data_IF_381731982356
#
_entry.id   IF_381731982356
#
_cell.length_a   1.000
_cell.length_b   1.000
_cell.length_c   1.000
_cell.angle_alpha   90.00
_cell.angle_beta   90.00
_cell.angle_gamma   90.00
#
_symmetry.space_group_name_H-M   'P 1'
#
loop_
_entity.id
_entity.type
_entity.pdbx_description
1 polymer ?
#
# COMPACT_ATOMS: atom_id res chain seq x y z
N UNK A 1 -9.33 55.70 15.62
CA UNK A 1 -10.40 54.73 14.69
C UNK A 1 -9.40 54.09 13.90
N UNK A 2 -9.50 52.18 14.19
CA UNK A 2 -9.45 51.05 13.02
C UNK A 2 -10.11 51.29 12.20
N UNK A 3 -9.95 51.14 10.86
CA UNK A 3 -10.81 50.84 9.39
C UNK A 3 -11.12 49.01 9.34
N UNK A 4 -12.02 48.94 9.14
CA UNK A 4 -12.47 47.32 9.10
C UNK A 4 -12.24 46.71 7.49
N UNK A 5 -11.01 45.80 7.61
CA UNK A 5 -11.16 45.18 6.10
C UNK A 5 -11.88 44.68 6.16
N UNK A 6 -12.69 44.43 4.59
CA UNK A 6 -13.94 43.33 4.72
C UNK A 6 -13.12 42.30 4.67
N UNK A 7 -14.10 40.84 4.88
CA UNK A 7 -13.34 39.46 4.94
C UNK A 7 -13.08 39.72 3.52
N UNK A 8 -12.16 38.07 3.61
CA UNK A 8 -12.18 37.89 1.45
C UNK A 8 -12.96 36.91 0.70
N UNK A 9 -13.25 37.55 -0.19
CA UNK A 9 -14.90 36.91 -0.59
C UNK A 9 -14.71 35.50 -0.78
N UNK A 10 -15.37 34.71 -0.20
CA UNK A 10 -15.19 33.53 -0.62
C UNK A 10 -16.15 33.06 -1.55
N UNK A 11 -15.72 32.92 -2.35
CA UNK A 11 -16.28 32.14 -4.04
C UNK A 11 -16.73 31.31 -4.25
N UNK A 12 -17.97 31.20 -5.08
CA UNK A 12 -18.93 29.87 -4.84
C UNK A 12 -17.75 28.56 -5.21
N UNK A 13 -18.91 27.71 -4.96
CA UNK A 13 -17.88 25.90 -5.47
C UNK A 13 -18.29 26.68 -7.09
N UNK A 14 -19.12 26.71 -8.08
CA UNK A 14 -19.11 27.20 -9.02
C UNK A 14 -18.22 28.02 -10.18
N UNK A 15 -17.98 29.21 -8.86
CA UNK A 15 -17.11 30.17 -9.90
C UNK A 15 -15.80 29.75 -9.52
N UNK A 16 -15.40 29.18 -8.76
CA UNK A 16 -13.97 28.71 -8.63
C UNK A 16 -13.44 27.06 -9.51
N UNK A 17 -14.68 26.56 -10.10
CA UNK A 17 -14.74 26.05 -11.48
C UNK A 17 -14.49 26.63 -12.44
N UNK A 18 -15.44 27.40 -12.45
CA UNK A 18 -15.35 28.39 -13.89
C UNK A 18 -13.70 28.96 -13.95
N UNK A 19 -13.23 29.82 -12.90
CA UNK A 19 -11.97 29.91 -12.98
C UNK A 19 -11.16 28.97 -13.38
N UNK A 20 -10.80 27.69 -13.00
CA UNK A 20 -10.16 26.73 -13.90
C UNK A 20 -10.46 26.64 -14.75
N UNK A 21 -11.83 26.16 -15.27
CA UNK A 21 -12.21 25.81 -16.44
C UNK A 21 -11.68 26.93 -17.65
N UNK A 22 -11.16 27.60 -16.89
CA UNK A 22 -11.47 29.37 -17.96
C UNK A 22 -9.45 29.64 -18.33
N UNK A 23 -9.15 29.39 -17.30
CA UNK A 23 -7.64 29.39 -16.79
C UNK A 23 -7.14 28.16 -17.62
N UNK A 24 -7.61 27.27 -18.36
CA UNK A 24 -7.40 26.15 -18.93
C UNK A 24 -7.70 25.96 -20.30
N UNK A 25 -8.34 26.58 -20.64
CA UNK A 25 -8.92 27.41 -22.19
C UNK A 25 -7.48 28.61 -22.77
N UNK A 26 -7.34 29.61 -21.97
CA UNK A 26 -6.19 30.51 -21.99
C UNK A 26 -4.38 29.69 -22.37
N UNK A 27 -4.47 28.39 -21.47
CA UNK A 27 -3.25 27.97 -21.56
C UNK A 27 -3.28 27.14 -23.04
N UNK A 28 -4.30 26.15 -23.18
CA UNK A 28 -4.65 25.88 -24.61
C UNK A 28 -4.66 26.66 -26.15
N UNK A 29 -5.27 27.40 -25.82
CA UNK A 29 -5.14 28.38 -26.97
C UNK A 29 -3.91 28.93 -27.41
N UNK A 30 -3.34 28.96 -26.59
CA UNK A 30 -1.71 29.69 -26.66
C UNK A 30 -0.91 28.45 -27.24
N UNK A 31 -0.79 27.43 -27.30
CA UNK A 31 0.28 25.84 -27.62
C UNK A 31 -0.22 26.21 -28.91
N UNK A 32 -1.44 26.04 -29.53
CA UNK A 32 -1.61 26.25 -31.07
C UNK A 32 -0.68 26.81 -32.28
N UNK A 33 -0.59 27.98 -31.49
CA UNK A 33 -0.13 29.15 -33.03
C UNK A 33 1.35 28.93 -33.03
N UNK A 34 2.55 27.72 -32.16
CA UNK A 34 3.66 27.86 -32.36
C UNK A 34 4.71 26.38 -32.68
N UNK A 35 3.79 25.98 -34.47
CA UNK A 35 4.27 24.70 -34.75
C UNK A 35 4.38 24.71 -36.18
N UNK A 36 4.99 25.61 -36.87
CA UNK A 36 5.69 25.70 -38.30
C UNK A 36 6.86 26.31 -38.91
N UNK A 37 8.06 25.50 -38.64
CA UNK A 37 9.35 25.68 -39.55
C UNK A 37 10.44 24.94 -38.92
N UNK A 38 10.80 23.78 -40.02
CA UNK A 38 11.87 22.90 -40.16
C UNK A 38 12.31 22.50 -41.33
N UNK A 39 13.65 21.73 -41.46
CA UNK A 39 14.86 23.27 -41.49
C UNK A 39 15.63 22.72 -42.89
N UNK A 40 16.92 23.26 -43.29
CA UNK A 40 18.24 22.98 -43.49
C UNK A 40 19.27 23.90 -43.85
N UNK A 41 20.26 23.53 -43.01
CA UNK A 41 22.14 23.61 -43.80
C UNK A 41 22.91 25.24 -44.09
N UNK A 42 23.58 24.95 -43.59
CA UNK A 42 25.17 25.50 -43.97
C UNK A 42 25.81 26.50 -43.16
N UNK A 43 26.92 26.42 -42.81
CA UNK A 43 28.44 27.46 -41.97
C UNK A 43 29.50 27.94 -43.62
N UNK A 44 29.98 28.95 -43.74
CA UNK A 44 31.11 29.24 -41.72
C UNK A 44 31.51 30.69 -42.27
N UNK A 45 31.71 31.24 -41.54
CA UNK A 45 32.65 31.88 -40.67
C UNK A 45 33.40 33.55 -41.46
N UNK A 46 34.42 34.23 -40.96
CA UNK A 46 34.97 34.65 -39.89
C UNK A 46 34.85 36.54 -39.60
N UNK A 47 35.15 37.00 -38.92
CA UNK A 47 35.93 38.35 -38.21
C UNK A 47 35.55 40.14 -38.29
N UNK A 48 36.20 40.43 -37.38
CA UNK A 48 36.92 41.36 -36.79
C UNK A 48 36.39 42.17 -35.86
N UNK A 49 37.78 42.51 -34.64
CA UNK A 49 38.06 43.12 -33.93
C UNK A 49 37.46 44.43 -33.61
N UNK A 50 37.18 44.65 -32.33
CA UNK A 50 38.38 45.01 -31.46
C UNK A 50 37.46 45.40 -29.79
N UNK A 51 38.22 45.58 -28.67
CA UNK A 51 39.93 46.84 -28.55
C UNK A 51 39.94 46.81 -27.21
N UNK A 52 41.48 46.61 -27.09
CA UNK A 52 42.06 47.55 -25.66
C UNK A 52 41.72 47.17 -24.39
N UNK A 53 42.34 46.24 -23.53
CA UNK A 53 43.23 46.00 -22.55
C UNK A 53 43.98 47.45 -21.83
N UNK A 54 44.46 47.62 -20.91
CA UNK A 54 44.85 47.06 -19.77
C UNK A 54 45.09 47.62 -18.53
N UNK A 55 45.61 47.28 -17.36
CA UNK A 55 45.99 47.88 -16.12
C UNK A 55 45.57 48.38 -15.06
N UNK A 56 45.85 48.34 -13.48
CA UNK A 56 46.46 47.09 -13.17
C UNK A 56 47.08 47.76 -11.52
N UNK A 57 46.06 47.89 -10.49
CA UNK A 57 47.24 48.13 -8.70
C UNK A 57 47.32 49.08 -8.44
N UNK A 58 47.17 49.76 -7.43
CA UNK A 58 47.39 49.64 -5.83
C UNK A 58 46.53 50.11 -4.96
N UNK A 59 46.04 49.61 -3.80
CA UNK A 59 45.66 50.48 -2.32
C UNK A 59 43.84 51.15 -2.52
N UNK A 60 43.05 50.97 -1.47
CA UNK A 60 43.45 51.51 -0.44
C UNK A 60 42.33 50.37 0.58
N UNK A 61 43.10 50.24 1.36
CA UNK A 61 42.28 49.64 2.63
C UNK A 61 40.95 50.52 3.67
N UNK A 62 39.91 50.30 3.60
CA UNK A 62 39.11 50.04 4.61
C UNK A 62 37.31 49.87 3.83
N UNK A 63 36.38 49.87 4.92
CA UNK A 63 35.38 49.33 4.63
C UNK A 63 35.49 47.80 4.17
N UNK A 64 35.57 46.63 5.02
CA UNK A 64 35.05 45.34 4.80
C UNK A 64 34.32 44.21 5.98
N UNK A 65 33.96 44.87 6.77
CA UNK A 65 33.78 44.15 8.09
C UNK A 65 32.50 44.51 8.36
N UNK A 66 31.49 45.28 7.59
CA UNK A 66 29.72 45.04 7.81
C UNK A 66 28.91 44.64 7.12
N UNK A 67 29.50 44.44 6.58
CA UNK A 67 28.46 43.58 4.93
C UNK A 67 28.79 42.36 5.50
N UNK A 68 29.67 41.63 6.02
CA UNK A 68 29.61 39.94 6.03
C UNK A 68 28.40 39.64 6.70
N UNK A 69 27.70 40.48 7.93
CA UNK A 69 26.68 39.98 8.57
C UNK A 69 25.14 39.87 8.26
N UNK A 70 24.98 40.72 7.45
CA UNK A 70 23.55 40.27 6.63
C UNK A 70 23.29 39.73 5.21
N UNK A 71 24.62 39.20 5.22
CA UNK A 71 24.39 37.97 3.73
C UNK A 71 24.28 36.25 4.21
N UNK A 72 24.79 35.85 5.60
CA UNK A 72 24.49 34.18 5.96
C UNK A 72 22.96 34.15 6.46
N UNK A 73 22.28 35.07 6.20
CA UNK A 73 20.62 34.57 6.53
C UNK A 73 19.92 34.02 5.67
N UNK A 74 20.96 33.30 4.17
CA UNK A 74 20.59 32.85 3.06
C UNK A 74 19.85 31.47 3.07
N UNK A 75 18.83 31.52 2.22
CA UNK A 75 17.38 30.53 2.52
C UNK A 75 18.09 28.78 2.64
N UNK A 76 18.09 28.43 3.84
CA UNK A 76 17.99 26.98 3.91
C UNK A 76 16.80 26.55 3.72
N UNK A 77 15.98 26.76 2.94
CA UNK A 77 14.81 26.24 2.48
C UNK A 77 15.06 25.03 2.37
N UNK A 78 15.36 23.76 3.03
CA UNK A 78 15.22 22.61 3.27
C UNK A 78 13.97 22.10 2.41
N UNK A 79 13.85 22.27 1.12
CA UNK A 79 12.72 22.12 0.18
C UNK A 79 12.33 20.63 0.03
N UNK A 80 10.60 20.83 0.74
CA UNK A 80 9.76 20.24 1.48
C UNK A 80 9.62 18.83 0.84
N UNK A 81 10.09 18.24 0.47
CA UNK A 81 9.51 16.80 -0.17
C UNK A 81 8.36 16.28 0.55
N UNK A 82 7.20 15.77 0.08
CA UNK A 82 6.04 15.42 0.80
C UNK A 82 6.34 13.96 0.00
N UNK A 83 5.69 13.10 0.87
CA UNK A 83 5.32 11.45 0.23
C UNK A 83 4.53 11.19 -0.90
N UNK A 84 4.07 9.93 -1.29
CA UNK A 84 2.95 10.10 -2.04
C UNK A 84 1.78 9.87 -0.73
N UNK A 85 1.97 9.11 0.12
CA UNK A 85 0.99 8.96 1.10
C UNK A 85 0.55 10.48 1.79
N UNK A 86 1.61 11.31 1.97
CA UNK A 86 1.63 12.62 2.63
C UNK A 86 0.38 13.21 1.36
N UNK A 87 1.13 13.27 0.21
CA UNK A 87 0.11 13.79 -0.85
C UNK A 87 -1.16 13.51 -1.12
N UNK A 88 -1.28 11.87 -0.88
CA UNK A 88 -2.61 11.22 -0.98
C UNK A 88 -3.40 11.87 0.14
N UNK A 89 -3.15 12.25 1.59
CA UNK A 89 -4.09 12.88 2.70
C UNK A 89 -4.14 13.81 2.47
N UNK A 90 -3.77 14.88 1.79
CA UNK A 90 -3.97 16.22 1.33
C UNK A 90 -4.87 16.60 0.19
N UNK A 91 -4.58 15.78 -0.79
CA UNK A 91 -5.46 15.71 -2.38
C UNK A 91 -7.08 16.08 -1.67
N UNK A 92 -7.77 15.57 -1.00
CA UNK A 92 -9.20 15.60 -0.17
C UNK A 92 -9.32 17.17 -0.03
N UNK A 93 -8.35 17.83 0.67
CA UNK A 93 -8.23 19.59 1.19
C UNK A 93 -8.14 19.94 0.06
N UNK A 94 -7.91 19.77 -1.08
CA UNK A 94 -7.92 20.92 -2.21
C UNK A 94 -9.02 21.05 -2.41
N UNK A 95 -9.56 22.83 -2.60
CA UNK A 95 -11.13 23.08 -2.56
C UNK A 95 -11.26 22.77 -4.44
N UNK A 96 -10.47 22.51 -5.19
CA UNK A 96 -10.79 22.29 -6.65
C UNK A 96 -11.29 20.88 -6.44
N UNK A 97 -10.36 19.90 -5.79
CA UNK A 97 -10.57 18.82 -6.03
C UNK A 97 -11.88 18.09 -4.99
N UNK A 98 -12.17 19.36 -3.97
CA UNK A 98 -13.58 19.11 -3.20
C UNK A 98 -14.75 19.59 -4.00
N UNK A 99 -14.29 20.55 -4.66
CA UNK A 99 -15.63 21.39 -5.79
C UNK A 99 -15.99 20.63 -6.67
N UNK A 100 -15.24 19.85 -7.52
CA UNK A 100 -15.57 18.68 -8.39
C UNK A 100 -15.97 17.38 -7.62
N UNK A 101 -15.48 17.28 -6.38
CA UNK A 101 -16.30 16.08 -5.92
C UNK A 101 -18.02 16.03 -5.64
N UNK A 102 -18.39 17.50 -5.01
CA UNK A 102 -19.26 18.14 -4.94
C UNK A 102 -20.44 18.04 -6.15
N UNK A 103 -19.58 18.86 -7.33
CA UNK A 103 -20.33 18.45 -8.64
C UNK A 103 -20.46 17.25 -8.86
N UNK A 104 -19.62 16.04 -8.57
CA UNK A 104 -20.05 14.96 -9.01
C UNK A 104 -21.44 14.10 -8.11
N UNK A 105 -21.17 14.21 -7.49
CA UNK A 105 -22.29 13.70 -5.77
C UNK A 105 -23.57 14.30 -6.54
N UNK A 106 -23.69 15.97 -6.86
CA UNK A 106 -24.80 16.28 -7.25
C UNK A 106 -25.18 16.18 -8.44
N UNK A 107 -24.51 15.48 -9.77
CA UNK A 107 -24.98 15.32 -10.91
C UNK A 107 -25.44 13.78 -10.55
N UNK A 108 -24.43 12.73 -10.04
CA UNK A 108 -24.87 11.36 -9.90
C UNK A 108 -26.36 11.33 -9.46
N UNK A 109 -26.76 12.16 -8.49
CA UNK A 109 -27.86 12.68 -7.69
C UNK A 109 -29.22 13.15 -8.99
N UNK A 110 -28.50 13.71 -10.13
CA UNK A 110 -29.46 14.09 -10.97
C UNK A 110 -29.52 13.02 -11.95
N UNK A 111 -28.85 12.22 -12.80
CA UNK A 111 -28.89 11.20 -13.66
C UNK A 111 -28.75 10.11 -13.48
N UNK A 112 -28.50 9.67 -12.22
CA UNK A 112 -29.14 8.27 -11.39
C UNK A 112 -29.63 8.20 -10.20
N UNK A 113 -30.49 9.11 -9.62
CA UNK A 113 -30.88 9.03 -8.11
C UNK A 113 -30.26 8.50 -7.37
N UNK A 114 -28.39 8.22 -7.26
CA UNK A 114 -28.08 8.30 -6.56
C UNK A 114 -26.72 8.91 -6.15
N UNK A 115 -26.34 9.90 -5.33
CA UNK A 115 -25.02 11.16 -5.16
C UNK A 115 -24.06 9.82 -4.87
N UNK A 116 -23.81 8.86 -4.32
CA UNK A 116 -22.78 8.19 -3.93
C UNK A 116 -22.18 6.87 -5.01
N UNK A 117 -22.97 6.39 -6.00
CA UNK A 117 -22.76 5.67 -7.24
C UNK A 117 -21.68 5.71 -7.63
N UNK A 118 -20.77 6.80 -7.69
CA UNK A 118 -19.47 6.99 -7.95
C UNK A 118 -18.42 6.74 -6.55
N UNK A 119 -18.41 6.68 -5.92
CA UNK A 119 -17.85 7.40 -4.81
C UNK A 119 -16.30 6.23 -4.59
N UNK A 120 -16.59 5.34 -4.55
CA UNK A 120 -15.55 4.32 -4.87
C UNK A 120 -14.64 4.64 -6.27
N UNK A 121 -14.91 4.70 -7.10
CA UNK A 121 -14.43 5.13 -8.60
C UNK A 121 -13.49 6.73 -8.66
N UNK A 122 -14.43 7.51 -7.44
CA UNK A 122 -13.07 8.94 -6.90
C UNK A 122 -12.10 8.16 -6.36
N UNK A 123 -12.63 7.66 -5.51
CA UNK A 123 -11.32 7.00 -4.56
C UNK A 123 -10.28 6.28 -5.47
N UNK A 124 -10.50 5.32 -6.27
CA UNK A 124 -9.56 5.19 -7.91
C UNK A 124 -9.02 6.13 -8.45
N UNK A 125 -10.35 7.39 -8.86
CA UNK A 125 -9.13 8.93 -9.33
C UNK A 125 -8.20 9.26 -8.66
N UNK A 126 -8.39 9.07 -7.45
CA UNK A 126 -7.55 10.07 -6.29
C UNK A 126 -6.05 9.09 -5.73
N UNK A 127 -6.03 8.00 -6.60
CA UNK A 127 -5.01 7.10 -7.00
C UNK A 127 -4.40 7.21 -7.94
N UNK A 128 -4.89 7.48 -9.12
CA UNK A 128 -4.62 7.22 -10.85
C UNK A 128 -5.35 8.38 -11.67
N UNK A 129 -5.34 9.54 -11.45
CA UNK A 129 -6.11 10.63 -12.27
C UNK A 129 -6.15 10.01 -13.68
N UNK A 130 -5.28 9.17 -14.28
CA UNK A 130 -5.92 9.10 -15.60
C UNK A 130 -7.18 7.97 -15.84
N UNK A 131 -7.75 7.66 -14.82
CA UNK A 131 -8.39 7.14 -14.78
C UNK A 131 -10.14 7.88 -14.27
N UNK A 132 -9.75 9.31 -14.64
CA UNK A 132 -11.20 10.71 -14.92
C UNK A 132 -11.59 10.36 -16.29
N UNK A 133 -10.54 10.72 -17.21
CA UNK A 133 -10.90 10.88 -18.82
C UNK A 133 -11.36 8.82 -18.99
N UNK A 134 -10.75 8.10 -18.66
CA UNK A 134 -11.46 6.79 -18.96
C UNK A 134 -12.75 6.53 -18.85
N UNK A 135 -12.85 7.07 -17.62
CA UNK A 135 -14.19 6.31 -16.50
C UNK A 135 -15.71 7.51 -17.64
N UNK A 136 -15.18 8.66 -17.69
CA UNK A 136 -15.50 9.68 -18.26
C UNK A 136 -16.18 9.45 -20.07
N UNK A 137 -15.17 8.57 -20.61
CA UNK A 137 -15.68 8.10 -21.62
C UNK A 137 -16.82 6.49 -21.43
N UNK A 138 -16.39 5.95 -20.36
CA UNK A 138 -17.14 4.58 -20.06
C UNK A 138 -18.68 5.10 -20.10
N UNK A 139 -19.22 6.54 -19.12
CA UNK A 139 -20.26 6.62 -18.70
C UNK A 139 -20.59 7.36 -19.77
N UNK A 140 -20.13 7.83 -20.66
CA UNK A 140 -20.82 8.69 -22.25
C UNK A 140 -21.39 7.56 -22.90
N UNK A 141 -20.02 6.69 -23.80
CA UNK A 141 -20.06 5.42 -24.25
C UNK A 141 -21.46 4.17 -24.24
N UNK A 142 -21.89 4.16 -22.71
CA UNK A 142 -22.78 3.29 -22.11
C UNK A 142 -23.21 3.49 -20.27
N UNK A 143 -24.06 4.86 -20.37
CA UNK A 143 -24.77 5.59 -19.25
C UNK A 143 -25.38 4.02 -18.57
N UNK A 144 -25.72 3.87 -18.80
CA UNK A 144 -26.95 2.90 -17.97
C UNK A 144 -25.89 1.04 -17.60
N UNK A 145 -24.93 1.30 -17.94
CA UNK A 145 -23.98 -0.22 -18.00
C UNK A 145 -23.89 0.15 -16.14
N UNK A 146 -23.51 1.17 -15.39
CA UNK A 146 -23.20 1.47 -14.10
C UNK A 146 -24.48 1.57 -13.15
N UNK A 147 -25.37 2.10 -13.30
CA UNK A 147 -27.03 2.07 -13.01
C UNK A 147 -27.51 2.90 -13.68
N UNK A 148 -29.17 2.15 -14.01
CA UNK A 148 -30.36 2.50 -14.50
C UNK A 148 -30.43 4.40 -14.22
N UNK A 149 -30.64 4.99 -15.33
CA UNK A 149 -30.84 6.75 -15.39
C UNK A 149 -32.09 6.96 -14.60
N UNK A 150 -31.64 8.24 -14.02
CA UNK A 150 -33.24 8.46 -13.36
C UNK A 150 -34.54 8.68 -13.86
N UNK A 151 -35.56 8.33 -13.45
CA UNK A 151 -36.91 8.52 -13.89
C UNK A 151 -37.15 7.47 -14.77
N UNK A 152 -38.67 7.60 -15.89
CA UNK A 152 -38.80 6.30 -16.66
C UNK A 152 -38.74 6.91 -17.99
N UNK A 153 -38.68 5.95 -19.14
CA UNK A 153 -38.48 6.16 -20.40
C UNK A 153 -39.47 5.09 -20.57
N UNK A 154 -41.16 4.92 -21.40
CA UNK A 154 -41.77 4.01 -21.70
C UNK A 154 -42.62 4.43 -23.31
N UNK A 155 -41.84 3.19 -23.92
CA UNK A 155 -41.91 3.51 -25.22
C UNK A 155 -41.55 4.47 -26.21
N UNK A 156 -40.71 5.57 -25.41
CA UNK A 156 -39.92 7.19 -26.25
C UNK A 156 -40.71 7.53 -25.01
N UNK A 157 -41.67 7.75 -24.38
CA UNK A 157 -42.18 8.74 -23.41
C UNK A 157 -41.71 8.65 -22.20
N UNK A 158 -40.26 10.15 -22.41
CA UNK A 158 -39.57 10.35 -21.23
C UNK A 158 -40.35 11.19 -19.94
N UNK A 159 -40.67 10.80 -18.84
CA UNK A 159 -41.09 11.83 -17.61
C UNK A 159 -39.36 12.81 -17.77
N UNK A 160 -39.84 14.00 -17.12
CA UNK A 160 -38.86 14.57 -16.38
C UNK A 160 -37.71 14.53 -15.94
N UNK A 161 -38.03 13.70 -14.65
CA UNK A 161 -36.70 13.27 -14.07
C UNK A 161 -35.99 12.04 -15.48
N UNK A 162 -36.73 11.97 -16.07
CA UNK A 162 -35.18 11.31 -17.47
C UNK A 162 -35.19 12.28 -18.27
N UNK A 163 -35.64 12.96 -18.38
CA UNK A 163 -35.11 14.21 -19.34
C UNK A 163 -34.10 14.97 -19.00
N UNK A 164 -34.28 15.06 -17.72
CA UNK A 164 -32.95 16.27 -16.56
C UNK A 164 -31.90 15.54 -16.59
N UNK A 165 -32.27 13.59 -16.56
CA UNK A 165 -31.07 12.83 -16.25
C UNK A 165 -30.17 12.56 -18.00
N UNK A 166 -30.74 12.78 -18.81
CA UNK A 166 -30.04 12.53 -20.01
C UNK A 166 -29.30 14.27 -20.81
N UNK A 167 -29.71 15.23 -20.26
CA UNK A 167 -29.54 16.62 -20.72
C UNK A 167 -28.04 17.01 -18.92
N UNK A 168 -28.77 16.22 -18.23
CA UNK A 168 -26.95 16.43 -17.34
C UNK A 168 -25.72 15.14 -17.63
N UNK A 169 -26.44 14.17 -18.54
CA UNK A 169 -25.22 13.49 -18.78
C UNK A 169 -24.03 13.68 -19.00
N UNK A 170 -23.91 14.64 -20.16
CA UNK A 170 -22.33 15.19 -20.47
C UNK A 170 -21.58 15.94 -19.64
N UNK A 171 -22.43 17.15 -19.26
CA UNK A 171 -21.94 17.48 -17.69
C UNK A 171 -21.33 16.70 -16.15
N UNK A 172 -22.18 15.74 -16.37
CA UNK A 172 -20.90 14.71 -15.81
C UNK A 172 -20.11 13.96 -16.07
N UNK A 173 -20.11 13.39 -17.15
CA UNK A 173 -18.50 13.09 -17.97
C UNK A 173 -17.68 14.06 -18.12
N UNK A 174 -18.09 15.59 -18.49
CA UNK A 174 -17.27 16.57 -18.24
C UNK A 174 -16.67 16.96 -16.65
N UNK A 175 -17.46 16.98 -15.51
CA UNK A 175 -17.38 16.96 -14.46
C UNK A 175 -16.41 15.82 -13.88
N UNK A 176 -16.15 14.46 -14.17
CA UNK A 176 -15.43 13.44 -14.09
C UNK A 176 -14.17 13.77 -14.67
N UNK A 177 -13.98 14.32 -15.97
CA UNK A 177 -12.65 14.49 -16.53
C UNK A 177 -12.05 15.69 -15.59
N UNK A 178 -12.94 16.44 -15.41
CA UNK A 178 -11.99 17.73 -14.38
C UNK A 178 -11.73 17.22 -13.31
N UNK A 179 -12.10 16.54 -12.59
CA UNK A 179 -12.17 15.77 -11.61
C UNK A 179 -10.62 14.86 -11.33
N UNK A 180 -10.36 14.39 -13.04
CA UNK A 180 -9.10 13.69 -12.74
C UNK A 180 -7.70 14.79 -13.04
N UNK A 181 -8.42 16.05 -13.88
CA UNK A 181 -7.14 17.10 -14.19
C UNK A 181 -7.19 17.62 -12.88
N UNK A 182 -8.24 17.90 -11.50
CA UNK A 182 -8.00 18.70 -10.64
C UNK A 182 -7.59 18.05 -9.64
N UNK A 183 -7.15 16.68 -9.71
CA UNK A 183 -6.37 15.69 -8.83
C UNK A 183 -4.66 15.93 -9.11
N UNK A 184 -4.85 15.61 -10.51
CA UNK A 184 -3.79 16.03 -10.83
C UNK A 184 -2.52 16.95 -10.77
N UNK A 185 -3.24 18.02 -11.04
CA UNK A 185 -3.06 19.21 -10.61
C UNK A 185 -2.75 19.95 -9.41
N UNK A 186 -3.71 19.35 -8.46
CA UNK A 186 -2.49 19.70 -7.07
C UNK A 186 -2.19 18.30 -6.19
N UNK A 187 -1.85 17.09 -7.19
CA UNK A 187 -0.85 16.33 -6.82
C UNK A 187 0.60 16.84 -7.24
N UNK A 188 0.50 17.43 -8.31
CA UNK A 188 1.73 17.81 -9.31
C UNK A 188 1.89 19.51 -8.60
N UNK A 189 0.93 20.25 -7.77
CA UNK A 189 1.27 21.56 -7.17
C UNK A 189 2.09 20.89 -5.66
N UNK A 190 1.47 19.87 -4.86
CA UNK A 190 1.66 19.56 -4.24
C UNK A 190 3.25 18.63 -4.01
N UNK A 191 3.70 18.43 -5.33
CA UNK A 191 4.72 17.83 -5.22
C UNK A 191 6.05 19.16 -5.88
N UNK A 192 5.90 20.00 -6.45
CA UNK A 192 6.80 21.28 -6.69
C UNK A 192 6.69 22.41 -5.85
N UNK A 193 5.71 22.73 -5.14
CA UNK A 193 5.17 24.24 -4.55
C UNK A 193 4.87 23.46 -3.07
N UNK A 194 5.45 22.46 -2.56
CA UNK A 194 4.95 21.80 -1.20
C UNK A 194 4.90 22.62 0.03
N UNK A 195 5.79 24.07 -0.23
CA UNK A 195 5.53 25.06 1.41
C UNK A 195 4.66 26.01 1.16
N UNK A 196 4.34 26.39 -0.15
CA UNK A 196 3.24 27.12 -0.41
C UNK A 196 1.59 27.05 -0.20
N UNK A 197 1.46 25.18 -0.88
CA UNK A 197 0.56 24.70 -0.79
C UNK A 197 -0.20 24.41 0.62
N UNK A 198 1.19 23.86 1.49
CA UNK A 198 0.94 23.97 2.56
C UNK A 198 0.69 25.10 3.49
N UNK A 199 1.01 25.87 3.49
CA UNK A 199 1.41 27.25 4.08
C UNK A 199 -0.45 27.88 4.11
N UNK A 200 -0.81 27.67 2.55
CA UNK A 200 -2.23 27.80 2.12
C UNK A 200 -3.17 26.85 3.05
N UNK A 201 -2.50 25.64 3.57
CA UNK A 201 -3.47 24.87 3.77
C UNK A 201 -3.25 25.23 5.30
N UNK A 202 -2.27 25.36 6.10
CA UNK A 202 -2.18 26.10 7.43
C UNK A 202 -3.41 27.49 7.71
N UNK A 203 -3.71 28.19 6.73
CA UNK A 203 -4.21 29.21 6.71
C UNK A 203 -5.58 28.95 6.60
N UNK A 204 -6.12 27.63 5.51
CA UNK A 204 -7.16 27.55 5.35
C UNK A 204 -8.00 26.81 6.62
N UNK A 205 -7.50 25.69 6.95
CA UNK A 205 -7.60 24.34 7.96
C UNK A 205 -6.81 24.56 9.23
N UNK A 206 -5.65 25.36 9.36
CA UNK A 206 -5.09 25.36 10.82
C UNK A 206 -3.53 24.51 10.60
N UNK A 207 -2.83 25.35 10.83
CA UNK A 207 -1.67 24.37 11.12
C UNK A 207 -1.45 23.20 11.84
N UNK A 208 -2.25 22.82 13.14
CA UNK A 208 -2.40 21.99 14.20
C UNK A 208 -3.36 20.66 13.71
N UNK A 209 -4.40 20.80 12.29
CA UNK A 209 -4.76 19.89 11.69
C UNK A 209 -3.81 19.55 10.33
N UNK A 210 -3.03 20.52 9.85
CA UNK A 210 -1.94 19.74 8.90
C UNK A 210 -1.11 19.01 9.32
N UNK A 211 -0.67 19.64 10.32
CA UNK A 211 0.64 18.84 10.81
C UNK A 211 0.19 17.54 11.34
N UNK A 212 -1.17 17.34 11.88
CA UNK A 212 -1.91 16.06 12.49
C UNK A 212 -1.92 15.20 11.09
N UNK A 213 -2.50 15.90 9.74
CA UNK A 213 -2.41 14.68 8.63
C UNK A 213 -0.93 14.26 8.32
N UNK A 214 -0.40 15.46 8.15
CA UNK A 214 1.05 14.98 7.71
C UNK A 214 1.95 13.59 8.99
N UNK A 215 1.95 14.18 9.76
CA UNK A 215 2.27 12.74 11.14
C UNK A 215 1.61 11.62 11.09
N UNK A 216 0.25 11.54 10.56
CA UNK A 216 -0.50 10.22 10.48
C UNK A 216 -0.32 9.43 9.07
N UNK A 217 0.52 9.91 8.36
CA UNK A 217 1.41 9.55 7.05
C UNK A 217 2.38 9.16 7.69
N UNK A 218 3.43 9.46 8.59
CA UNK A 218 4.49 9.05 8.84
C UNK A 218 4.66 7.86 9.33
N UNK A 219 3.68 8.18 10.41
CA UNK A 219 3.31 6.59 11.24
C UNK A 219 2.62 5.49 10.29
N UNK A 220 1.55 5.44 9.27
CA UNK A 220 1.40 4.66 8.68
C UNK A 220 2.08 4.15 7.82
N UNK A 221 3.54 5.09 6.89
CA UNK A 221 4.96 4.65 6.03
C UNK A 221 5.84 3.70 7.38
N UNK A 222 5.48 4.32 8.59
CA UNK A 222 6.64 3.54 9.20
C UNK A 222 6.07 2.07 9.76
N UNK A 223 4.67 2.30 9.99
CA UNK A 223 3.96 0.89 10.61
C UNK A 223 4.15 -0.04 9.56
N UNK A 224 3.89 0.22 8.08
CA UNK A 224 3.86 -0.64 7.28
C UNK A 224 5.19 -1.08 6.79
N UNK A 225 6.15 -0.19 6.48
CA UNK A 225 7.82 -1.00 6.56
C UNK A 225 8.31 -1.53 7.45
N UNK A 226 7.21 -1.08 9.17
CA UNK A 226 7.89 -2.07 10.12
C UNK A 226 7.88 -3.15 10.05
N UNK A 227 6.38 -3.84 9.46
CA UNK A 227 5.52 -5.17 9.49
C UNK A 227 5.75 -5.93 8.27
N UNK A 228 6.32 -5.40 7.60
CA UNK A 228 6.79 -5.67 6.02
C UNK A 228 8.56 -6.62 6.60
N UNK A 229 9.50 -5.62 7.30
CA UNK A 229 10.42 -6.45 8.23
C UNK A 229 10.03 -7.49 9.05
N UNK A 230 9.35 -7.17 9.65
CA UNK A 230 8.84 -8.41 10.48
C UNK A 230 8.33 -9.46 9.92
N UNK A 231 7.63 -9.35 9.04
CA UNK A 231 6.87 -10.46 8.05
C UNK A 231 8.27 -11.24 7.53
N UNK A 232 9.47 -10.53 6.54
CA UNK A 232 10.48 -11.07 6.22
C UNK A 232 11.40 -12.12 7.20
N UNK A 233 11.62 -11.19 8.36
CA UNK A 233 12.48 -12.03 9.45
C UNK A 233 10.92 -13.21 10.21
N UNK A 234 10.34 -12.99 9.87
CA UNK A 234 9.45 -13.99 10.29
C UNK A 234 9.67 -15.74 10.13
N UNK A 235 10.18 -16.44 11.29
CA UNK A 235 10.74 -17.80 10.76
C UNK A 235 9.56 -18.96 9.62
N UNK A 236 8.49 -19.02 9.93
CA UNK A 236 7.72 -19.73 9.55
C UNK A 236 7.25 -19.16 7.86
N UNK A 237 7.25 -17.90 7.59
CA UNK A 237 7.57 -17.16 6.30
C UNK A 237 9.18 -17.55 5.59
N UNK A 238 9.81 -17.40 6.55
CA UNK A 238 11.34 -17.88 5.82
C UNK A 238 10.77 -19.64 5.43
N UNK A 239 10.65 -20.26 6.98
CA UNK A 239 10.82 -21.84 6.07
C UNK A 239 9.89 -22.24 5.28
N UNK A 240 8.67 -21.19 5.22
CA UNK A 240 7.85 -21.75 3.51
C UNK A 240 8.66 -20.99 2.06
N UNK A 241 9.53 -19.83 2.10
CA UNK A 241 10.17 -19.33 0.88
C UNK A 241 11.18 -20.41 1.08
N UNK A 242 11.94 -20.94 1.71
CA UNK A 242 12.88 -22.22 1.30
C UNK A 242 12.15 -23.52 0.92
N UNK A 243 10.75 -24.20 1.50
CA UNK A 243 10.10 -24.75 0.83
C UNK A 243 9.39 -24.59 -0.40
N UNK A 244 9.73 -23.65 -0.99
CA UNK A 244 8.84 -22.75 -2.29
C UNK A 244 10.68 -22.98 -3.15
N UNK A 245 11.47 -22.63 -2.95
CA UNK A 245 12.84 -23.02 -3.62
C UNK A 245 13.26 -24.01 -3.64
N UNK A 246 13.15 -25.10 -2.90
CA UNK A 246 13.06 -26.81 -2.84
C UNK A 246 12.01 -27.09 -3.67
N UNK A 247 10.64 -26.41 -4.12
CA UNK A 247 9.94 -27.46 -4.74
C UNK A 247 10.16 -26.76 -6.34
N UNK A 248 10.31 -25.82 -6.31
CA UNK A 248 10.74 -25.05 -7.92
C UNK A 248 11.49 -25.94 -8.95
N UNK A 249 12.94 -25.75 -7.39
CA UNK A 249 14.18 -27.15 -7.98
C UNK A 249 13.37 -28.50 -8.22
N UNK A 250 12.44 -28.84 -8.06
CA UNK A 250 12.17 -30.26 -8.09
C UNK A 250 10.97 -30.01 -9.29
N UNK A 251 10.45 -29.32 -9.33
CA UNK A 251 9.54 -29.23 -10.42
C UNK A 251 10.21 -28.95 -11.63
N UNK A 252 10.74 -27.96 -11.62
CA UNK A 252 11.04 -26.84 -12.67
C UNK A 252 13.09 -26.58 -13.20
N UNK A 253 14.12 -27.56 -12.26
CA UNK A 253 15.36 -27.51 -12.16
C UNK A 253 15.80 -26.01 -11.51
N UNK A 254 14.86 -25.50 -11.33
CA UNK A 254 15.76 -23.96 -11.30
C UNK A 254 14.71 -23.77 -9.19
N UNK A 255 15.51 -23.22 -8.27
CA UNK A 255 15.11 -22.80 -7.16
C UNK A 255 14.19 -21.32 -7.57
N UNK A 256 14.65 -20.06 -8.01
CA UNK A 256 14.49 -19.10 -8.01
C UNK A 256 13.49 -18.55 -8.66
N UNK A 257 12.85 -19.38 -10.05
CA UNK A 257 11.30 -18.98 -11.01
C UNK A 257 10.25 -17.76 -10.30
N UNK A 258 10.03 -18.29 -9.01
CA UNK A 258 8.97 -17.43 -8.30
C UNK A 258 9.48 -16.86 -7.19
N UNK A 259 10.61 -15.95 -7.72
CA UNK A 259 11.50 -14.98 -6.64
C UNK A 259 10.68 -13.87 -6.12
N UNK A 260 10.15 -13.15 -8.03
CA UNK A 260 9.73 -11.95 -7.81
C UNK A 260 8.14 -11.97 -7.42
N UNK A 261 7.07 -13.54 -7.68
CA UNK A 261 6.19 -13.51 -7.54
C UNK A 261 5.82 -13.97 -5.93
N UNK A 262 6.82 -14.38 -5.22
CA UNK A 262 7.09 -14.37 -3.90
C UNK A 262 7.04 -13.03 -3.06
N UNK A 263 7.54 -12.36 -3.69
CA UNK A 263 7.64 -10.55 -3.54
C UNK A 263 6.35 -10.25 -3.62
N UNK A 264 5.72 -10.04 -4.99
CA UNK A 264 4.24 -9.58 -4.95
C UNK A 264 3.29 -9.96 -4.07
N UNK A 265 3.11 -11.35 -3.69
CA UNK A 265 2.53 -12.51 -2.46
C UNK A 265 2.80 -11.62 -1.28
N UNK A 266 4.48 -11.70 -1.07
CA UNK A 266 4.66 -10.52 0.65
C UNK A 266 3.90 -9.44 0.45
N UNK A 267 3.21 -8.65 -0.49
CA UNK A 267 2.94 -7.27 -0.61
C UNK A 267 1.31 -7.54 -0.76
N UNK A 268 0.75 -8.40 -1.64
CA UNK A 268 -0.49 -8.87 -1.82
C UNK A 268 -0.55 -10.13 -1.41
N UNK A 269 -0.77 -11.19 -0.39
CA UNK A 269 -1.07 -12.34 -0.72
C UNK A 269 -2.92 -12.83 -1.54
N UNK A 270 -3.40 -12.12 -1.78
CA UNK A 270 -4.65 -12.50 -2.71
C UNK A 270 -3.83 -13.12 -4.46
N UNK A 271 -2.45 -12.50 -4.63
CA UNK A 271 -2.05 -12.64 -5.56
C UNK A 271 -1.84 -14.18 -5.77
N UNK A 272 -1.14 -14.96 -4.55
CA UNK A 272 -1.05 -16.63 -4.55
C UNK A 272 -2.64 -17.15 -5.18
N UNK A 273 -3.58 -17.04 -5.14
CA UNK A 273 -4.74 -17.82 -5.58
C UNK A 273 -4.56 -17.30 -7.24
N UNK A 274 -4.03 -16.41 -8.16
CA UNK A 274 -3.91 -16.45 -9.56
C UNK A 274 -2.53 -17.02 -9.57
N UNK A 275 -1.47 -17.34 -8.78
CA UNK A 275 -0.28 -18.13 -8.85
C UNK A 275 -0.94 -19.17 -8.80
N UNK A 276 -1.50 -20.03 -8.23
CA UNK A 276 -1.70 -21.19 -7.88
C UNK A 276 -2.61 -21.90 -9.02
N UNK A 277 -3.43 -20.59 -9.34
CA UNK A 277 -4.78 -21.25 -10.22
C UNK A 277 -3.34 -21.45 -12.19
N UNK A 278 -2.87 -20.44 -11.93
CA UNK A 278 -1.63 -20.44 -13.38
C UNK A 278 -0.68 -21.60 -13.16
N UNK A 279 0.12 -21.67 -11.92
CA UNK A 279 0.41 -23.55 -11.46
C UNK A 279 -0.42 -24.64 -12.04
N UNK A 280 -1.63 -24.56 -11.64
CA UNK A 280 -2.34 -25.85 -11.52
C UNK A 280 -2.76 -25.89 -13.05
N UNK A 281 -3.40 -24.75 -13.94
CA UNK A 281 -3.49 -24.68 -15.25
C UNK A 281 -2.83 -24.86 -16.28
N UNK A 282 -1.52 -24.30 -15.93
CA UNK A 282 -0.61 -23.95 -17.17
C UNK A 282 1.05 -24.33 -16.39
N UNK A 283 1.38 -25.14 -15.97
CA UNK A 283 2.28 -24.94 -15.45
C UNK A 283 3.54 -24.73 -15.97
N UNK A 284 3.93 -25.07 -17.42
CA UNK A 284 4.61 -24.43 -18.34
C UNK A 284 4.78 -23.18 -19.13
N UNK A 285 4.11 -22.00 -18.60
CA UNK A 285 3.88 -21.18 -19.06
C UNK A 285 5.06 -20.31 -18.12
N UNK A 286 5.30 -20.58 -17.22
CA UNK A 286 6.23 -20.12 -15.70
C UNK A 286 7.88 -20.99 -16.53
N UNK A 287 7.84 -22.02 -16.35
CA UNK A 287 9.13 -22.53 -16.67
C UNK A 287 8.73 -24.22 -17.12
N UNK A 288 9.01 -25.07 -17.91
CA UNK A 288 9.72 -25.79 -18.44
C UNK A 288 10.10 -26.95 -17.48
N UNK A 289 9.18 -27.99 -17.27
CA UNK A 289 9.24 -29.41 -16.11
C UNK A 289 10.50 -29.72 -16.34
N UNK A 290 11.05 -30.28 -15.57
CA UNK A 290 12.62 -30.90 -15.22
C UNK A 290 12.52 -32.26 -15.99
N UNK A 291 13.87 -32.82 -15.91
CA UNK A 291 13.92 -34.08 -16.77
C UNK A 291 13.29 -34.05 -18.20
N UNK A 292 13.41 -34.94 -19.07
CA UNK A 292 13.00 -35.29 -20.36
C UNK A 292 11.80 -36.09 -20.36
N UNK A 293 10.93 -35.75 -21.51
CA UNK A 293 9.70 -36.37 -22.30
C UNK A 293 10.32 -36.23 -23.39
N UNK A 294 9.98 -37.31 -24.09
CA UNK A 294 10.20 -37.94 -25.18
C UNK A 294 9.46 -39.00 -26.29
N UNK A 295 8.80 -38.98 -26.83
CA UNK A 295 7.26 -39.62 -27.76
C UNK A 295 6.15 -40.03 -26.84
N UNK A 296 5.93 -38.83 -25.60
CA UNK A 296 5.33 -39.56 -24.40
C UNK A 296 5.87 -40.18 -23.31
N UNK A 297 7.46 -40.71 -23.42
CA UNK A 297 7.83 -41.28 -22.90
C UNK A 297 8.41 -40.53 -22.04
N UNK A 298 8.51 -40.75 -20.39
CA UNK A 298 9.21 -39.59 -19.20
C UNK A 298 10.16 -40.23 -18.10
N UNK A 299 11.22 -39.76 -18.38
CA UNK A 299 12.25 -40.19 -17.31
C UNK A 299 11.75 -40.01 -15.62
N UNK A 300 12.38 -40.87 -14.95
CA UNK A 300 12.83 -40.82 -13.67
C UNK A 300 12.55 -39.22 -12.75
N UNK A 301 12.93 -37.83 -13.23
CA UNK A 301 13.34 -36.77 -12.96
C UNK A 301 11.83 -36.05 -13.55
N UNK A 302 11.19 -36.59 -14.47
CA UNK A 302 10.04 -35.71 -15.50
C UNK A 302 8.93 -36.14 -14.15
N UNK A 303 8.98 -37.52 -13.69
CA UNK A 303 8.06 -38.29 -13.39
C UNK A 303 7.89 -37.58 -11.81
N UNK A 304 9.11 -37.24 -11.27
CA UNK A 304 9.25 -36.75 -9.87
C UNK A 304 8.91 -35.26 -9.66
N UNK A 305 9.38 -34.09 -10.76
CA UNK A 305 8.99 -32.87 -11.19
C UNK A 305 7.13 -33.12 -11.27
N UNK A 306 7.27 -33.88 -12.07
CA UNK A 306 4.97 -33.68 -11.98
C UNK A 306 4.41 -34.25 -11.26
N UNK A 307 4.85 -34.79 -10.32
CA UNK A 307 4.40 -35.46 -9.01
C UNK A 307 4.58 -34.28 -8.09
N UNK A 308 5.73 -33.54 -7.97
CA UNK A 308 6.13 -32.06 -7.01
C UNK A 308 5.04 -30.58 -7.15
N UNK A 309 4.35 -30.99 -7.98
CA UNK A 309 3.55 -29.75 -8.64
C UNK A 309 2.59 -29.57 -7.43
N UNK A 310 1.74 -30.51 -7.21
CA UNK A 310 0.75 -30.31 -6.50
C UNK A 310 1.12 -29.58 -4.52
N UNK A 311 2.77 -29.85 -5.14
CA UNK A 311 3.26 -29.70 -2.83
C UNK A 311 3.73 -28.84 -3.43
N UNK A 312 3.98 -28.05 -4.39
CA UNK A 312 4.38 -26.63 -4.80
C UNK A 312 3.43 -25.61 -4.54
N UNK A 313 2.31 -26.21 -5.07
CA UNK A 313 1.19 -25.55 -5.31
C UNK A 313 0.63 -25.24 -3.62
N UNK A 314 0.58 -26.11 -2.87
CA UNK A 314 -0.02 -26.43 -1.31
C UNK A 314 1.62 -25.24 -0.84
N UNK A 315 2.16 -25.27 -1.03
CA UNK A 315 3.19 -24.64 -0.35
C UNK A 315 3.26 -23.18 -0.44
N UNK A 316 2.63 -22.85 -1.62
CA UNK A 316 2.85 -21.19 -2.34
C UNK A 316 1.44 -20.78 -1.25
N UNK A 317 0.15 -21.20 -1.33
CA UNK A 317 -1.06 -21.32 -0.72
C UNK A 317 -0.54 -21.35 0.91
N UNK A 318 -0.04 -22.04 1.16
CA UNK A 318 0.59 -21.80 3.11
C UNK A 318 1.51 -21.00 3.27
N UNK A 319 2.21 -20.48 2.45
CA UNK A 319 3.25 -19.50 2.36
C UNK A 319 1.82 -17.87 2.56
N UNK A 320 0.79 -17.74 1.10
CA UNK A 320 -0.01 -16.54 1.35
C UNK A 320 -0.56 -16.84 2.88
N UNK A 321 -0.97 -17.85 3.33
CA UNK A 321 -2.05 -17.77 4.50
C UNK A 321 -1.18 -17.53 5.88
N UNK A 322 0.39 -17.84 5.69
CA UNK A 322 1.18 -17.36 6.62
C UNK A 322 1.37 -15.94 7.06
N UNK A 323 1.77 -15.01 5.45
CA UNK A 323 1.77 -14.25 5.20
C UNK A 323 0.28 -13.10 5.84
N UNK A 324 -0.89 -13.44 5.69
CA UNK A 324 -1.67 -12.85 6.00
C UNK A 324 -2.35 -13.08 7.35
N UNK A 325 -1.96 -13.87 7.96
CA UNK A 325 -1.79 -14.17 9.24
C UNK A 325 -0.99 -13.18 9.91
N UNK A 326 -0.47 -13.36 9.90
CA UNK A 326 0.67 -12.10 10.41
C UNK A 326 0.63 -10.85 9.98
N UNK A 327 0.12 -10.49 8.79
CA UNK A 327 -0.15 -8.81 8.64
C UNK A 327 -2.06 -8.46 9.75
N UNK A 328 -2.94 -9.67 10.01
CA UNK A 328 -4.12 -9.32 10.60
C UNK A 328 -3.19 -8.91 12.07
N UNK A 329 -2.66 -10.46 12.76
CA UNK A 329 -2.16 -10.46 13.95
C UNK A 329 -1.18 -8.79 13.85
N UNK A 330 -0.26 -8.25 13.18
CA UNK A 330 0.62 -7.50 13.65
C UNK A 330 -0.44 -6.19 14.14
N UNK A 331 -1.60 -5.77 12.68
CA UNK A 331 -2.03 -4.84 12.69
C UNK A 331 -2.92 -4.76 14.26
N UNK A 332 -3.67 -5.82 14.10
CA UNK A 332 -4.34 -5.97 15.60
C UNK A 332 -3.71 -5.63 16.83
N UNK A 333 -2.54 -5.93 16.67
CA UNK A 333 -1.11 -6.02 18.17
C UNK A 333 -1.35 -4.35 18.04
N UNK A 334 -0.88 -3.87 17.01
CA UNK A 334 -0.66 -2.17 16.95
C UNK A 334 -1.91 -1.38 17.54
N UNK A 335 -3.47 -1.91 16.76
CA UNK A 335 -4.63 -1.04 17.31
C UNK A 335 -4.47 -1.25 19.21
N UNK A 336 -4.17 -1.80 19.64
CA UNK A 336 -4.53 -2.68 21.05
C UNK A 336 -3.49 -1.48 21.60
N UNK A 337 -2.26 -1.63 20.82
CA UNK A 337 -1.54 -0.93 21.88
C UNK A 337 -1.92 0.85 21.30
N UNK A 338 -2.15 1.77 20.25
CA UNK A 338 -2.63 2.80 20.20
C UNK A 338 -4.06 3.10 21.36
N UNK A 339 -5.03 2.55 21.04
CA UNK A 339 -5.91 2.22 21.92
C UNK A 339 -5.93 2.16 23.68
N UNK A 340 -4.33 1.94 24.17
CA UNK A 340 -3.78 1.89 25.43
C UNK A 340 -3.13 3.47 26.14
N UNK A 341 -2.65 4.15 24.64
CA UNK A 341 -2.34 5.57 24.90
C UNK A 341 -3.47 6.97 25.06
N UNK A 342 -4.14 6.62 25.58
CA UNK A 342 -5.14 7.54 26.23
C UNK A 342 -4.05 7.36 27.74
N UNK A 343 -4.16 8.90 28.44
CA UNK A 343 -3.42 9.09 29.36
C UNK A 343 -2.95 8.62 30.51
N UNK A 344 -2.95 7.20 30.99
CA UNK A 344 -3.19 6.51 32.25
C UNK A 344 -2.01 6.40 33.24
N UNK A 345 -2.61 8.29 33.53
CA UNK A 345 -2.12 8.67 34.90
C UNK A 345 -2.18 7.94 36.35
N UNK A 346 -2.75 7.10 36.24
CA UNK A 346 -3.83 6.59 37.28
C UNK A 346 -2.81 5.26 37.76
N UNK A 347 -2.43 4.00 36.93
CA UNK A 347 -2.00 3.04 37.42
C UNK A 347 -0.74 2.71 38.22
N UNK A 348 0.16 3.94 38.41
CA UNK A 348 1.05 3.92 38.86
C UNK A 348 0.79 4.32 40.27
N UNK A 349 0.03 4.48 40.44
CA UNK A 349 -0.67 4.95 42.02
C UNK A 349 -1.13 3.72 42.78
N UNK A 350 -1.73 2.24 42.46
CA UNK A 350 -2.16 1.63 42.97
C UNK A 350 -1.26 0.41 43.21
N UNK A 351 -0.06 0.22 42.18
CA UNK A 351 0.89 -0.39 42.62
C UNK A 351 2.28 -0.02 43.67
N UNK A 352 1.77 1.40 44.19
CA UNK A 352 2.57 1.94 45.48
C UNK A 352 1.84 0.82 46.61
N UNK A 353 0.57 1.30 46.53
CA UNK A 353 -0.06 1.23 48.02
C UNK A 353 -0.36 -0.63 48.24
N UNK A 354 -0.23 -0.95 47.01
CA UNK A 354 0.23 -2.32 47.39
C UNK A 354 1.49 -3.06 47.97
N UNK A 355 2.10 -2.17 47.54
CA UNK A 355 3.79 -2.59 48.20
C UNK A 355 4.07 -2.57 49.66
N UNK A 356 3.62 -1.59 49.78
CA UNK A 356 3.63 -1.18 51.79
C UNK A 356 2.67 -1.70 52.79
N UNK A 357 2.14 -2.62 52.27
CA UNK A 357 1.38 -3.69 53.29
C UNK A 357 1.92 -4.88 53.75
N UNK A 358 3.12 -5.50 52.55
CA UNK A 358 3.54 -6.73 53.02
C UNK A 358 4.74 -6.67 53.74
N UNK A 359 5.05 -5.72 54.86
CA UNK A 359 6.15 -5.95 55.55
C UNK A 359 6.20 -5.85 57.47
N UNK A 360 5.01 -6.82 57.81
CA UNK A 360 5.41 -7.04 59.46
C UNK A 360 5.15 -8.06 59.87
N UNK A 361 5.40 -8.60 61.00
CA UNK A 361 5.22 -9.47 62.20
C UNK A 361 6.22 -11.21 61.42
N UNK A 362 6.23 -11.82 62.67
CA UNK A 362 7.06 -12.85 62.71
C UNK A 362 6.03 -14.47 63.31
N UNK A 363 7.00 -15.23 63.13
CA UNK A 363 6.79 -16.94 63.64
C UNK A 363 7.10 -16.33 65.45
N UNK A 364 6.00 -16.72 66.34
CA UNK A 364 6.48 -18.22 66.93
C UNK A 364 6.21 -19.36 67.14
N UNK A 365 6.12 -20.62 66.51
CA UNK A 365 6.59 -21.81 67.40
C UNK A 365 5.67 -22.56 69.12
N UNK A 366 5.26 -23.41 68.57
CA UNK A 366 5.47 -24.76 69.94
C UNK A 366 4.83 -25.81 69.82
N UNK A 367 5.56 -27.30 70.27
CA UNK A 367 5.01 -28.50 69.96
C UNK A 367 3.54 -28.83 70.02
N UNK A 368 3.67 -30.27 69.68
CA UNK A 368 4.18 -31.98 69.55
C UNK A 368 3.33 -32.43 68.47
N UNK A 369 4.44 -33.79 68.38
CA UNK A 369 4.25 -34.83 69.24
C UNK A 369 4.55 -35.76 68.34
N UNK A 370 5.33 -37.24 68.71
CA UNK A 370 5.63 -38.71 67.93
C UNK A 370 5.16 -39.65 69.19
N UNK A 371 5.30 -40.94 69.36
CA UNK A 371 6.26 -41.62 67.93
C UNK A 371 5.69 -43.13 67.69
N UNK A 372 6.59 -44.06 66.70
CA UNK A 372 6.65 -45.22 67.03
C UNK A 372 5.53 -45.85 65.50
N UNK A 373 5.82 -47.28 65.11
CA UNK A 373 7.32 -48.14 64.68
C UNK A 373 7.19 -48.53 63.33
N UNK A 374 7.39 -49.45 62.55
CA UNK A 374 9.48 -49.80 62.64
C UNK A 374 9.60 -50.94 61.23
N UNK A 375 10.72 -50.82 60.62
CA UNK A 375 11.14 -51.86 59.91
C UNK A 375 10.48 -53.29 59.27
N UNK A 376 10.22 -53.18 58.12
CA UNK A 376 11.64 -54.23 57.13
C UNK A 376 10.90 -55.92 56.85
N UNK A 377 10.20 -55.80 55.54
CA UNK A 377 10.87 -57.19 54.90
C UNK A 377 10.38 -58.88 54.82
N UNK A 378 10.17 -58.52 53.61
CA UNK A 378 9.91 -60.40 53.25
C UNK A 378 9.00 -61.50 53.27
N UNK A 379 9.14 -61.96 51.76
CA UNK A 379 8.64 -63.83 51.30
C UNK A 379 7.36 -63.93 51.22
N UNK A 380 7.43 -64.91 49.97
CA UNK A 380 6.41 -65.66 49.73
C UNK A 380 4.69 -65.87 49.86
N UNK A 381 4.33 -66.96 49.00
CA UNK A 381 4.64 -67.67 48.07
C UNK A 381 3.39 -68.01 47.21
N UNK A 382 3.36 -68.45 45.71
CA UNK A 382 2.86 -68.67 44.43
C UNK A 382 1.50 -69.41 44.57
N UNK A 383 0.37 -69.43 43.70
CA UNK A 383 0.11 -70.35 42.37
C UNK A 383 -1.07 -69.76 41.69
N UNK A 384 -0.75 -69.18 40.46
CA UNK A 384 -1.17 -70.40 38.98
C UNK A 384 -2.24 -70.40 38.89
N UNK A 385 -2.73 -69.68 37.46
CA UNK A 385 -2.99 -70.95 36.78
C UNK A 385 -2.75 -70.03 35.26
N UNK A 386 -2.49 -70.78 34.15
CA UNK A 386 -1.99 -70.89 33.23
C UNK A 386 -2.68 -71.13 31.80
N UNK A 387 -2.43 -70.62 30.53
CA UNK A 387 -2.88 -71.69 29.64
C UNK A 387 -1.72 -70.84 28.29
N UNK A 388 -0.96 -71.15 27.67
CA UNK A 388 0.02 -71.13 26.66
C UNK A 388 -0.74 -72.11 25.26
N UNK A 389 -0.28 -71.50 24.38
CA UNK A 389 -0.31 -72.48 23.41
C UNK A 389 0.84 -71.95 22.09
N UNK A 390 2.21 -71.86 22.13
CA UNK A 390 2.77 -71.79 21.02
C UNK A 390 3.52 -71.00 19.88
N UNK A 391 4.61 -70.46 19.65
CA UNK A 391 4.61 -69.70 18.45
C UNK A 391 5.51 -70.67 17.54
N UNK A 392 6.24 -70.11 16.24
CA UNK A 392 7.02 -70.82 15.48
C UNK A 392 7.89 -69.50 14.35
N UNK A 393 8.93 -69.70 14.41
CA UNK A 393 9.54 -69.33 13.96
C UNK A 393 10.60 -70.08 12.48
N UNK A 394 10.50 -69.84 11.26
CA UNK A 394 11.40 -70.57 10.05
C UNK A 394 11.93 -69.58 8.79
N UNK A 395 12.83 -69.79 8.25
CA UNK A 395 13.60 -68.41 7.20
C UNK A 395 14.06 -70.03 5.80
N UNK A 396 14.19 -69.17 4.74
CA UNK A 396 14.81 -69.63 3.72
C UNK A 396 15.17 -70.77 3.10
N UNK A 397 14.26 -71.10 1.67
CA UNK A 397 15.17 -71.60 0.94
C UNK A 397 15.56 -71.39 -0.54
N UNK A 398 15.97 -71.75 -1.54
CA UNK A 398 17.11 -71.44 -1.94
C UNK A 398 17.14 -71.74 -3.99
N UNK A 399 17.18 -70.61 -4.61
CA UNK A 399 18.12 -70.93 -6.14
C UNK A 399 17.28 -71.70 -7.00
N UNK A 400 18.05 -71.54 -8.36
CA UNK A 400 17.39 -72.27 -9.70
C UNK A 400 16.33 -71.37 -10.58
N UNK A 401 16.29 -70.33 -11.32
CA UNK A 401 17.63 -70.57 -12.34
C UNK A 401 17.33 -71.72 -13.54
N UNK A 402 17.15 -71.12 -14.60
CA UNK A 402 17.75 -70.86 -16.07
C UNK A 402 17.17 -69.87 -17.26
N UNK A 403 17.55 -70.04 -18.75
CA UNK A 403 17.17 -68.58 -19.45
C UNK A 403 16.53 -69.25 -20.70
N UNK A 404 16.02 -68.20 -21.31
CA UNK A 404 16.04 -68.43 -23.04
C UNK A 404 15.75 -67.02 -23.65
#
# INVERSE_FOLDING_TARGET
MKKNQPPPLQLSVQERIKLYEQTAADHTSSEILSSKSTPQSKKPSPALKEKQQRHSVRNTTAQNEEETLYATAALQTTTRVLSEAQIMKLLPHSQLVKAYQEKIQSLCKIVYGNENLLQEKIGEIQKNPTLGESLSWQISAQPESFSKLAGFNLWGIKNSARKNAEENLPTLCDAIAGYGEAVQYAREDLSITPDAVLTYYEQSMGREAVAKILQSSNQSEKENAEISTMIQQNPTVTRYQARIKYWCHVVFGKSNILASKMEEILHNPAMAEELTWQLAAYPQSLHNYAGMKVCGLKNSVRRHAEAGLPSLIDTIDNYANAVHLLKESLVQSQQLQQKTHAPSAELAKDLKKQKDLTKSSKLPEYLSSTPHHEARKTSQQTHERTQDTHSRKKTAAKTMAFAS
#
